data_IF_674177100276
#
_entry.id   IF_674177100276
#
_cell.length_a   1.000
_cell.length_b   1.000
_cell.length_c   1.000
_cell.angle_alpha   90.00
_cell.angle_beta   90.00
_cell.angle_gamma   90.00
#
_symmetry.space_group_name_H-M   'P 1'
#
loop_
_entity.id
_entity.type
_entity.pdbx_description
1 polymer ?
#
# COMPACT_ATOMS: atom_id res chain seq x y z
N UNK A 1 -53.92 6.94 -7.65
CA UNK A 1 -52.71 6.51 -7.86
C UNK A 1 -52.68 4.98 -8.11
N UNK A 2 -52.40 4.36 -9.10
CA UNK A 2 -52.75 2.77 -9.36
C UNK A 2 -51.54 2.06 -8.72
N UNK A 3 -52.08 0.95 -8.29
CA UNK A 3 -51.54 -0.25 -7.85
C UNK A 3 -49.77 -0.40 -8.17
N UNK A 4 -49.65 0.07 -9.46
CA UNK A 4 -48.50 -0.15 -10.42
C UNK A 4 -47.48 0.88 -9.99
N UNK A 5 -47.63 2.41 -9.25
CA UNK A 5 -46.58 2.76 -8.78
C UNK A 5 -45.97 2.71 -7.78
N UNK A 6 -46.90 1.88 -6.79
CA UNK A 6 -46.60 1.19 -5.56
C UNK A 6 -45.49 0.35 -5.56
N UNK A 7 -45.56 -1.06 -6.93
CA UNK A 7 -44.48 -1.66 -7.04
C UNK A 7 -43.47 -1.46 -7.81
N UNK A 8 -43.56 -0.25 -8.57
CA UNK A 8 -42.24 0.29 -8.58
C UNK A 8 -41.39 1.14 -7.75
N UNK A 9 -42.00 1.55 -6.67
CA UNK A 9 -41.05 2.29 -5.73
C UNK A 9 -40.58 1.16 -4.73
N UNK A 10 -41.26 -0.01 -4.46
CA UNK A 10 -40.98 -0.72 -3.67
C UNK A 10 -39.80 -2.13 -4.51
N UNK A 11 -39.90 -2.06 -5.86
CA UNK A 11 -38.83 -2.71 -6.79
C UNK A 11 -37.36 -1.99 -6.25
N UNK A 12 -37.72 -0.47 -7.07
CA UNK A 12 -36.61 0.63 -6.66
C UNK A 12 -36.22 0.48 -4.90
N UNK A 13 -37.04 0.40 -4.25
CA UNK A 13 -35.95 -0.23 -2.68
C UNK A 13 -35.62 -0.74 -2.47
N UNK A 14 -35.80 -2.19 -2.95
CA UNK A 14 -34.93 -3.81 -3.27
C UNK A 14 -34.05 -3.50 -3.65
N UNK A 15 -34.34 -2.82 -4.54
CA UNK A 15 -32.83 -3.27 -5.72
C UNK A 15 -31.04 -2.11 -5.31
N UNK A 16 -31.99 -1.12 -4.22
CA UNK A 16 -30.91 -0.08 -3.75
C UNK A 16 -30.22 -0.44 -2.17
N UNK A 17 -31.05 -1.35 -1.63
CA UNK A 17 -30.48 -2.57 -0.43
C UNK A 17 -29.40 -3.09 -0.98
N UNK A 18 -29.71 -3.76 -2.09
CA UNK A 18 -28.80 -4.94 -3.04
C UNK A 18 -27.09 -4.04 -2.85
N UNK A 19 -27.14 -2.86 -3.28
CA UNK A 19 -25.99 -2.16 -3.82
C UNK A 19 -25.23 -1.85 -2.58
N UNK A 20 -25.68 -1.49 -1.41
CA UNK A 20 -25.53 -1.24 -0.26
C UNK A 20 -24.57 -2.38 0.14
N UNK A 21 -25.14 -3.51 0.01
CA UNK A 21 -24.31 -4.64 0.66
C UNK A 21 -23.14 -4.97 0.39
N UNK A 22 -23.23 -5.12 -1.08
CA UNK A 22 -21.92 -5.62 -2.03
C UNK A 22 -20.84 -4.10 -2.08
N UNK A 23 -21.08 -2.76 -1.77
CA UNK A 23 -20.38 -1.57 -1.34
C UNK A 23 -19.84 -1.82 -0.08
N UNK A 24 -20.20 -2.39 0.65
CA UNK A 24 -20.09 -2.47 2.22
C UNK A 24 -19.15 -3.33 2.41
N UNK A 25 -19.22 -4.91 2.06
CA UNK A 25 -18.55 -5.85 1.64
C UNK A 25 -17.33 -5.85 1.08
N UNK A 26 -17.08 -4.91 -0.30
CA UNK A 26 -15.86 -5.16 -0.76
C UNK A 26 -15.20 -3.93 -0.42
N UNK A 27 -15.55 -2.82 0.48
CA UNK A 27 -15.05 -1.63 1.40
C UNK A 27 -14.11 -2.63 2.38
N UNK A 28 -14.76 -3.33 3.51
CA UNK A 28 -14.59 -4.44 4.19
C UNK A 28 -13.20 -4.96 3.78
N UNK A 29 -13.74 -5.66 2.97
CA UNK A 29 -12.72 -6.98 2.34
C UNK A 29 -11.74 -5.80 1.83
N UNK A 30 -11.74 -4.80 1.24
CA UNK A 30 -10.44 -3.74 0.94
C UNK A 30 -9.39 -3.63 2.25
N UNK A 31 -10.30 -2.62 3.74
CA UNK A 31 -9.97 -2.52 4.69
C UNK A 31 -9.11 -3.17 5.15
N UNK A 32 -9.53 -4.82 5.20
CA UNK A 32 -8.75 -5.77 6.08
C UNK A 32 -7.54 -6.46 5.24
N UNK A 33 -7.60 -6.11 3.81
CA UNK A 33 -6.28 -6.27 3.16
C UNK A 33 -5.12 -5.33 3.49
N UNK A 34 -5.44 -4.06 3.29
CA UNK A 34 -5.05 -2.80 4.14
C UNK A 34 -3.93 -3.03 5.00
N UNK A 35 -4.88 -3.22 6.01
CA UNK A 35 -4.88 -3.36 7.45
C UNK A 35 -3.50 -5.16 7.80
N UNK A 36 -3.74 -6.18 6.78
CA UNK A 36 -2.95 -6.98 6.61
C UNK A 36 -1.46 -6.41 5.97
N UNK A 37 -1.34 -5.96 5.01
CA UNK A 37 -0.10 -5.03 4.15
C UNK A 37 0.33 -4.08 4.97
N UNK A 38 -0.22 -3.42 6.51
CA UNK A 38 0.54 -2.41 7.21
C UNK A 38 0.93 -3.22 8.46
N UNK A 39 0.46 -4.42 8.62
CA UNK A 39 0.92 -5.44 9.58
C UNK A 39 2.27 -5.93 8.82
N UNK A 40 2.53 -6.67 8.03
CA UNK A 40 3.56 -7.32 7.36
C UNK A 40 4.79 -6.09 7.01
N UNK A 41 4.21 -4.86 6.94
CA UNK A 41 5.65 -3.85 6.85
C UNK A 41 5.77 -3.34 8.15
N UNK A 42 5.05 -3.37 8.92
CA UNK A 42 5.01 -3.09 10.77
C UNK A 42 5.74 -3.96 11.64
N UNK A 43 5.78 -5.16 11.08
CA UNK A 43 6.69 -6.79 11.56
C UNK A 43 7.83 -6.68 11.08
N UNK A 44 8.38 -6.02 10.00
CA UNK A 44 9.44 -6.43 9.35
C UNK A 44 10.35 -5.10 9.33
N UNK A 45 9.66 -4.24 9.39
CA UNK A 45 10.34 -2.69 9.12
C UNK A 45 11.38 -2.68 8.72
N UNK A 46 10.57 -2.92 7.31
CA UNK A 46 12.08 -3.17 6.06
C UNK A 46 11.42 -2.05 5.37
N UNK A 47 12.39 -1.10 4.43
CA UNK A 47 11.77 -0.65 2.92
C UNK A 47 12.96 -1.08 1.76
N UNK A 48 12.34 -0.93 0.57
CA UNK A 48 13.20 -1.87 0.18
C UNK A 48 12.88 -1.09 -1.43
N UNK A 49 13.59 -0.79 -2.32
CA UNK A 49 13.46 0.00 -3.81
C UNK A 49 13.01 -1.46 -4.59
N UNK A 50 12.67 -1.10 -5.94
CA UNK A 50 12.67 -2.38 -6.82
C UNK A 50 13.97 -2.58 -6.98
N UNK A 51 13.62 -4.47 -7.58
CA UNK A 51 14.59 -4.94 -8.15
C UNK A 51 15.99 -5.16 -6.97
N UNK A 52 15.13 -5.76 -5.75
CA UNK A 52 16.24 -6.33 -4.07
C UNK A 52 16.18 -7.41 -4.14
N UNK A 53 15.44 -8.16 -4.89
CA UNK A 53 14.89 -9.90 -4.54
C UNK A 53 15.77 -10.73 -5.35
N UNK A 54 15.80 -12.11 -5.14
CA UNK A 54 16.54 -13.14 -5.58
C UNK A 54 16.44 -12.74 -7.13
N UNK A 55 18.15 -13.22 -7.68
CA UNK A 55 18.10 -12.67 -9.14
C UNK A 55 17.51 -11.34 -9.69
N UNK A 56 17.43 -10.32 -9.17
CA UNK A 56 16.93 -8.98 -10.00
C UNK A 56 15.35 -9.36 -9.66
N UNK A 57 14.62 -9.57 -8.87
CA UNK A 57 13.16 -9.84 -8.57
C UNK A 57 12.42 -8.51 -7.60
N UNK A 58 11.56 -8.70 -7.42
CA UNK A 58 11.33 -7.41 -6.87
C UNK A 58 11.16 -8.12 -5.33
N UNK A 59 11.42 -7.39 -4.51
CA UNK A 59 11.41 -8.16 -2.78
C UNK A 59 9.80 -8.56 -2.32
N UNK A 60 9.60 -8.89 -1.24
CA UNK A 60 8.04 -9.35 -0.81
C UNK A 60 7.56 -7.39 -0.13
N UNK A 61 8.71 -7.25 0.58
CA UNK A 61 8.11 -5.79 1.01
C UNK A 61 7.91 -4.60 -0.19
N UNK A 62 8.96 -4.51 -1.13
CA UNK A 62 8.48 -3.68 -2.51
C UNK A 62 6.96 -4.07 -2.84
N UNK A 63 6.52 -5.61 -2.97
CA UNK A 63 5.10 -6.12 -3.77
C UNK A 63 4.27 -5.22 -2.62
N UNK A 64 4.44 -5.68 -1.04
CA UNK A 64 3.62 -4.77 0.00
C UNK A 64 3.28 -3.49 -0.47
N UNK A 65 4.04 -2.59 -0.71
CA UNK A 65 3.77 -1.47 -1.17
C UNK A 65 3.08 -1.42 -1.98
N UNK A 66 3.59 -1.82 -3.28
CA UNK A 66 2.45 -1.21 -4.65
C UNK A 66 0.96 -2.22 -4.79
N UNK A 67 0.99 -2.72 -3.84
CA UNK A 67 -0.54 -3.43 -3.25
C UNK A 67 -1.36 -2.54 -2.17
N UNK A 68 -0.63 -1.58 -1.24
CA UNK A 68 -1.00 -0.84 -0.40
C UNK A 68 -1.34 0.29 -1.42
N UNK A 69 0.01 1.40 -2.21
CA UNK A 69 -1.06 2.27 -3.07
C UNK A 69 -1.41 2.36 -3.90
N UNK A 70 -1.96 0.56 -4.39
CA UNK A 70 -3.09 0.43 -5.40
C UNK A 70 -4.34 1.06 -4.41
N UNK A 71 -4.46 -0.13 -3.06
CA UNK A 71 -6.05 -0.27 -2.57
C UNK A 71 -6.29 1.42 -1.66
N UNK A 72 -5.12 2.19 -1.50
CA UNK A 72 -5.16 3.41 -0.45
C UNK A 72 -5.40 4.57 -1.72
N UNK A 73 -6.46 5.48 -1.11
CA UNK A 73 -6.61 6.66 -1.21
C UNK A 73 -5.71 7.47 -0.62
N UNK A 74 -5.06 8.76 -1.47
CA UNK A 74 -4.41 9.86 -0.64
C UNK A 74 -4.55 10.22 0.72
N UNK A 75 -5.83 10.23 1.55
CA UNK A 75 -5.92 10.52 2.54
C UNK A 75 -5.40 9.16 3.57
N UNK A 76 -5.61 8.08 3.05
CA UNK A 76 -5.28 6.67 3.93
C UNK A 76 -3.47 6.72 4.02
N UNK A 77 -3.15 7.45 3.04
CA UNK A 77 -1.69 7.23 2.46
C UNK A 77 -0.65 8.01 3.65
N UNK A 78 -1.95 9.77 3.48
CA UNK A 78 -1.46 10.43 4.43
C UNK A 78 -1.62 10.16 5.80
N UNK A 79 -2.38 9.71 6.36
CA UNK A 79 -2.85 9.03 7.48
C UNK A 79 -1.64 7.77 7.46
N UNK A 80 -0.72 7.27 6.91
CA UNK A 80 0.14 6.06 6.95
C UNK A 80 1.50 7.18 7.14
N UNK A 81 1.45 8.07 6.84
CA UNK A 81 2.87 8.62 7.47
C UNK A 81 2.84 9.09 8.30
N UNK A 82 2.09 8.87 9.36
CA UNK A 82 1.83 9.22 10.98
C UNK A 82 1.97 7.67 11.79
N UNK A 83 1.76 6.74 11.24
CA UNK A 83 2.25 5.03 11.58
C UNK A 83 3.00 5.39 12.56
N UNK A 84 3.23 4.52 13.35
CA UNK A 84 4.12 3.86 14.94
C UNK A 84 5.73 3.42 14.03
N UNK A 85 5.19 2.72 13.17
CA UNK A 85 6.61 1.84 12.05
C UNK A 85 7.11 2.72 10.94
N UNK A 86 8.42 3.18 11.00
CA UNK A 86 8.99 3.96 10.26
C UNK A 86 8.53 3.21 8.78
N UNK A 87 8.93 2.31 8.64
CA UNK A 87 8.77 1.57 7.11
C UNK A 87 7.11 2.26 6.78
N UNK A 88 6.21 1.95 7.32
CA UNK A 88 5.36 2.34 7.08
C UNK A 88 4.69 3.61 6.82
N UNK A 89 5.50 4.59 7.62
CA UNK A 89 5.57 6.14 6.94
C UNK A 89 6.50 6.36 5.75
N UNK A 90 7.45 5.89 5.58
CA UNK A 90 8.06 5.46 4.11
C UNK A 90 7.36 5.17 3.18
N UNK A 91 6.61 4.51 3.36
CA UNK A 91 5.85 3.94 2.10
C UNK A 91 4.68 4.64 1.66
N UNK A 92 3.94 4.95 3.01
CA UNK A 92 3.09 6.13 2.74
C UNK A 92 3.33 7.72 2.15
N UNK A 93 4.50 8.29 2.32
CA UNK A 93 5.35 9.19 1.73
C UNK A 93 5.30 8.86 0.23
N UNK A 94 5.69 7.57 -0.22
CA UNK A 94 6.06 7.18 -1.17
C UNK A 94 4.28 7.06 -2.58
N UNK A 95 3.60 6.67 -1.71
CA UNK A 95 2.52 6.74 -2.28
C UNK A 95 1.79 7.48 -2.15
N UNK A 96 1.99 8.37 -1.61
CA UNK A 96 1.50 10.23 -2.02
C UNK A 96 2.25 10.67 -2.93
N UNK A 97 3.96 10.67 -3.15
CA UNK A 97 4.70 10.96 -4.32
C UNK A 97 3.62 10.24 -5.60
N UNK A 98 3.79 8.71 -5.73
CA UNK A 98 3.02 8.41 -7.00
C UNK A 98 1.44 8.54 -7.09
N UNK A 99 0.89 8.90 -6.15
CA UNK A 99 -0.64 9.75 -6.09
C UNK A 99 -0.62 11.18 -6.63
N UNK A 100 0.71 11.49 -6.80
CA UNK A 100 0.59 13.21 -7.47
C UNK A 100 0.10 14.40 -5.96
N UNK A 101 -0.40 13.85 -4.96
CA UNK A 101 -0.50 14.63 -3.53
C UNK A 101 0.11 16.04 -3.66
N UNK A 102 -0.49 16.77 -3.54
CA UNK A 102 -0.57 18.16 -3.66
C UNK A 102 0.52 18.17 -2.84
N UNK A 103 0.31 18.08 -1.18
CA UNK A 103 0.86 19.01 -0.06
C UNK A 103 2.53 17.66 0.35
N UNK A 104 2.88 17.15 -0.80
CA UNK A 104 4.11 16.08 -0.31
C UNK A 104 5.24 17.22 -0.11
N UNK A 105 5.41 18.48 -0.04
CA UNK A 105 6.03 19.32 0.59
C UNK A 105 6.66 19.56 2.13
N UNK A 106 4.78 19.32 2.74
CA UNK A 106 4.81 19.63 3.60
C UNK A 106 5.16 18.04 4.69
N UNK A 107 4.99 17.30 4.03
CA UNK A 107 4.74 15.70 4.79
C UNK A 107 6.26 15.35 4.37
N UNK A 108 7.23 15.76 3.67
CA UNK A 108 8.53 15.54 3.98
C UNK A 108 9.48 16.29 4.30
N UNK A 109 8.57 17.80 5.25
CA UNK A 109 9.32 18.44 5.79
C UNK A 109 9.19 18.00 7.10
N UNK A 110 8.27 17.35 7.79
CA UNK A 110 7.92 16.78 8.67
C UNK A 110 8.82 15.32 9.20
N UNK A 111 8.97 14.69 8.04
CA UNK A 111 9.75 13.77 8.34
C UNK A 111 10.81 13.57 7.63
N UNK A 112 11.39 14.77 7.72
CA UNK A 112 12.74 15.43 7.81
C UNK A 112 13.33 15.45 9.22
N UNK A 113 12.54 15.46 10.30
CA UNK A 113 12.98 15.10 12.00
C UNK A 113 12.92 14.21 12.21
N UNK A 114 12.65 13.24 11.06
CA UNK A 114 12.08 11.89 12.24
C UNK A 114 13.24 10.63 11.97
N UNK A 115 14.03 10.22 13.48
CA UNK A 115 14.78 9.61 13.96
C UNK A 115 14.63 8.85 13.64
N UNK A 116 13.54 7.80 13.73
CA UNK A 116 13.32 6.18 14.00
C UNK A 116 14.09 5.54 12.41
N UNK A 117 14.49 4.20 13.37
CA UNK A 117 15.20 3.36 12.23
C UNK A 117 14.47 2.35 11.62
N UNK A 118 14.60 2.34 10.55
CA UNK A 118 14.41 1.42 9.58
C UNK A 118 15.45 0.56 8.77
N UNK A 119 15.24 -0.18 8.19
CA UNK A 119 16.02 -1.09 7.58
C UNK A 119 15.86 -1.40 6.22
N UNK A 120 16.91 -0.42 5.42
CA UNK A 120 16.94 -0.30 4.25
C UNK A 120 17.59 -1.09 3.50
N UNK A 121 16.84 -1.38 2.05
CA UNK A 121 17.41 -2.66 1.17
C UNK A 121 17.12 -1.96 -0.21
N UNK A 122 18.57 -1.27 -0.46
CA UNK A 122 18.28 -1.17 -1.78
C UNK A 122 19.45 -1.87 -2.91
N UNK A 123 18.84 -2.25 -4.00
CA UNK A 123 20.02 -3.08 -4.82
C UNK A 123 20.16 -4.52 -4.33
N UNK A 124 21.38 -4.65 -3.82
CA UNK A 124 22.23 -5.55 -3.22
C UNK A 124 22.78 -4.88 -1.74
N UNK A 125 22.70 -3.91 -1.12
CA UNK A 125 22.77 -3.01 -0.29
C UNK A 125 21.70 -2.98 0.95
N UNK A 126 21.73 -3.83 2.31
CA UNK A 126 21.77 -3.53 3.44
C UNK A 126 21.78 -2.73 4.57
N UNK A 127 21.08 -2.14 4.82
CA UNK A 127 21.60 -0.68 5.64
C UNK A 127 20.48 -0.64 7.29
N UNK A 128 21.02 -0.02 7.76
CA UNK A 128 20.22 0.68 9.23
C UNK A 128 19.68 2.03 8.92
N UNK A 129 19.19 2.89 8.42
CA UNK A 129 18.93 4.01 8.77
C UNK A 129 17.73 4.94 9.05
N UNK A 130 17.62 5.84 10.00
CA UNK A 130 16.50 6.82 9.92
C UNK A 130 15.45 7.06 8.99
N UNK A 131 14.28 7.35 9.45
CA UNK A 131 13.20 7.72 8.49
C UNK A 131 13.83 9.18 7.90
N UNK A 132 14.20 10.29 7.99
CA UNK A 132 15.13 11.10 7.45
C UNK A 132 15.64 10.99 6.30
N UNK A 133 16.58 10.01 7.20
CA UNK A 133 17.86 9.50 5.69
C UNK A 133 17.34 8.56 4.65
N UNK A 134 15.64 7.96 4.47
CA UNK A 134 15.14 7.35 4.02
C UNK A 134 14.52 8.03 2.67
N UNK A 135 13.69 9.27 3.51
CA UNK A 135 13.31 10.23 2.36
C UNK A 135 14.34 10.24 1.33
N UNK A 136 15.80 10.91 1.82
CA UNK A 136 16.88 11.04 0.55
C UNK A 136 17.09 9.96 -0.50
N UNK A 137 17.22 8.94 0.14
CA UNK A 137 17.42 7.66 -0.60
C UNK A 137 16.14 7.48 -1.73
N UNK A 138 14.81 7.50 -0.98
CA UNK A 138 13.85 7.33 -1.83
C UNK A 138 13.93 8.11 -3.36
N UNK A 139 14.55 9.34 -3.48
CA UNK A 139 14.73 10.12 -4.62
C UNK A 139 15.49 9.86 -5.27
N UNK A 140 16.44 9.04 -4.70
CA UNK A 140 17.26 8.49 -6.01
C UNK A 140 17.14 7.01 -6.33
N UNK A 141 15.97 6.10 -5.91
CA UNK A 141 15.70 4.98 -6.23
C UNK A 141 14.05 4.61 -6.91
N UNK A 142 13.36 5.59 -6.18
CA UNK A 142 11.97 5.69 -6.58
C UNK A 142 11.52 6.30 -8.42
N UNK A 143 11.19 5.17 -9.27
CA UNK A 143 10.81 5.57 -10.07
C UNK A 143 9.49 5.15 -10.69
N UNK A 144 8.95 6.36 -10.60
CA UNK A 144 7.25 6.59 -11.20
C UNK A 144 7.14 5.82 -11.63
N UNK A 145 7.82 5.48 -13.55
CA UNK A 145 7.07 4.34 -14.42
C UNK A 145 7.24 3.20 -14.03
N UNK A 146 8.40 2.52 -13.44
CA UNK A 146 8.33 1.36 -12.79
C UNK A 146 7.30 1.08 -12.10
N UNK A 147 7.24 1.82 -10.83
CA UNK A 147 5.84 1.70 -10.22
C UNK A 147 4.70 1.24 -10.66
N UNK A 148 4.59 2.60 -11.21
CA UNK A 148 3.30 2.38 -12.53
C UNK A 148 3.28 1.07 -13.06
N UNK A 149 3.84 0.81 -13.77
CA UNK A 149 4.09 -0.86 -14.34
C UNK A 149 3.99 -2.01 -13.39
N UNK A 150 4.44 -2.47 -12.13
CA UNK A 150 4.38 -2.96 -11.34
C UNK A 150 2.66 -2.86 -10.61
N UNK A 151 2.02 -1.82 -10.30
CA UNK A 151 1.08 -2.07 -10.22
C UNK A 151 0.07 -1.69 -11.17
N UNK A 152 0.19 -1.44 -12.57
CA UNK A 152 -0.55 -2.48 -13.64
C UNK A 152 -0.70 -3.92 -13.62
N UNK A 153 0.46 -4.50 -13.91
CA UNK A 153 0.72 -5.49 -13.75
C UNK A 153 -0.40 -6.65 -12.82
N UNK A 154 -0.05 -5.66 -11.70
CA UNK A 154 -1.16 -6.12 -10.40
C UNK A 154 -2.21 -5.72 -10.31
N UNK A 155 -2.63 -5.12 -11.03
CA UNK A 155 -4.33 -4.83 -12.12
C UNK A 155 -5.07 -5.30 -12.61
N UNK A 156 -3.80 -5.87 -13.30
CA UNK A 156 -4.48 -6.71 -14.97
C UNK A 156 -4.53 -8.32 -14.72
N UNK A 157 -3.10 -8.87 -14.07
CA UNK A 157 -3.09 -10.16 -14.04
C UNK A 157 -3.80 -10.60 -12.63
N UNK A 158 -4.54 -11.10 -12.78
CA UNK A 158 -5.25 -11.86 -11.56
C UNK A 158 -4.63 -12.92 -11.00
N UNK A 159 -3.93 -13.53 -11.75
CA UNK A 159 -3.23 -15.21 -11.48
C UNK A 159 -1.76 -14.02 -10.69
N UNK A 160 -1.25 -13.67 -11.43
CA UNK A 160 0.25 -12.72 -10.58
C UNK A 160 -0.07 -11.92 -9.25
N UNK A 161 -1.82 -11.25 -9.45
CA UNK A 161 -2.14 -10.62 -8.06
C UNK A 161 -2.18 -11.73 -6.96
N UNK A 162 -3.10 -12.88 -7.03
CA UNK A 162 -3.50 -13.51 -6.48
C UNK A 162 -2.43 -14.71 -5.70
N UNK A 163 -1.31 -14.64 -6.22
CA UNK A 163 -0.04 -15.46 -6.15
C UNK A 163 0.78 -14.48 -5.44
N UNK A 164 0.32 -13.12 -5.84
CA UNK A 164 1.91 -12.74 -5.14
C UNK A 164 1.04 -12.20 -3.45
N UNK A 165 -0.23 -11.90 -3.56
CA UNK A 165 -1.11 -11.71 -2.82
C UNK A 165 -0.99 -12.48 -1.14
N UNK A 166 -1.00 -13.97 -1.88
CA UNK A 166 -0.84 -15.13 -1.28
C UNK A 166 0.14 -15.30 -0.46
N UNK A 167 1.33 -14.89 -0.95
CA UNK A 167 2.87 -15.05 -1.45
C UNK A 167 3.07 -13.82 0.11
N UNK A 168 2.82 -12.64 0.11
CA UNK A 168 2.36 -11.68 1.22
C UNK A 168 2.19 -12.26 2.55
N UNK A 169 0.96 -12.85 2.68
CA UNK A 169 0.59 -12.89 3.72
C UNK A 169 0.78 -14.27 4.15
N UNK A 170 0.98 -14.95 3.39
CA UNK A 170 1.72 -16.32 4.31
C UNK A 170 3.09 -16.31 4.28
N UNK A 171 3.87 -15.31 4.40
CA UNK A 171 5.04 -15.42 4.28
C UNK A 171 5.25 -15.47 5.97
N UNK A 172 5.77 -16.43 6.49
CA UNK A 172 6.45 -16.40 7.66
C UNK A 172 7.57 -15.78 7.98
N UNK A 173 8.32 -14.96 8.94
CA UNK A 173 9.27 -14.80 9.62
C UNK A 173 10.47 -15.66 9.54
N UNK A 174 11.04 -15.82 8.99
CA UNK A 174 12.66 -16.23 9.46
C UNK A 174 13.12 -15.81 10.59
N UNK A 175 13.30 -16.93 11.74
CA UNK A 175 13.04 -15.93 13.46
C UNK A 175 14.92 -16.55 13.26
N UNK A 176 15.21 -15.08 13.34
CA UNK A 176 16.68 -14.64 13.72
C UNK A 176 17.23 -15.28 14.74
N UNK A 177 17.78 -16.73 15.01
CA UNK A 177 18.63 -17.05 15.89
C UNK A 177 19.29 -15.90 16.65
#
# INVERSE_FOLDING_TARGET
>A
MTLRFYIFFVLSLLLSVEGWSQLATNNKSRLDSLQKLKTVLRERNVVSSPLVGYAGGNSPYWHSFAFLTLLSNQAELLEMTHDKSPAVRLYGYIGLLHKKYVDTASVRKRLSSDTAQVVSFVSCVVDEITVAQGLEEIYNWYDEKRTAETIALIQTDQKYRTHLYRALIGWKPIKRR
#
